data_IF_000329367055
#
_entry.id   IF_000329367055
#
_cell.length_a   1.000
_cell.length_b   1.000
_cell.length_c   1.000
_cell.angle_alpha   90.00
_cell.angle_beta   90.00
_cell.angle_gamma   90.00
#
_symmetry.space_group_name_H-M   'P 1'
#
loop_
_entity.id
_entity.type
_entity.pdbx_description
1 polymer ?
#
# COMPACT_ATOMS: atom_id res chain seq x y z
N UNK A 1 -49.82 68.40 21.63
CA UNK A 1 -48.60 68.37 20.79
C UNK A 1 -47.94 66.39 20.62
N UNK A 2 -49.08 65.42 20.85
CA UNK A 2 -49.61 65.04 20.04
C UNK A 2 -48.90 63.90 19.43
N UNK A 3 -48.69 62.49 19.96
CA UNK A 3 -49.88 61.73 19.69
C UNK A 3 -49.83 60.80 18.95
N UNK A 4 -49.42 59.44 18.77
CA UNK A 4 -49.80 58.12 19.14
C UNK A 4 -49.19 57.01 18.71
N UNK A 5 -48.21 56.05 19.77
CA UNK A 5 -48.89 55.11 20.91
C UNK A 5 -49.83 54.37 20.00
N UNK A 6 -49.49 52.98 20.68
CA UNK A 6 -50.36 52.00 20.97
C UNK A 6 -50.27 50.62 19.93
N UNK A 7 -50.22 49.50 19.47
CA UNK A 7 -50.43 48.57 21.15
C UNK A 7 -50.14 47.15 20.52
N UNK A 8 -49.51 46.80 21.49
CA UNK A 8 -49.98 45.37 21.59
C UNK A 8 -51.30 44.07 21.32
N UNK A 9 -51.33 42.95 21.24
CA UNK A 9 -51.04 42.14 22.09
C UNK A 9 -50.71 40.49 20.96
N UNK A 10 -50.32 39.10 21.61
CA UNK A 10 -50.38 38.11 22.57
C UNK A 10 -51.73 37.56 22.40
N UNK A 11 -52.15 36.24 21.94
CA UNK A 11 -52.55 35.12 22.66
C UNK A 11 -52.66 33.75 21.95
N UNK A 12 -53.05 33.17 22.57
CA UNK A 12 -52.35 31.40 22.01
C UNK A 12 -54.14 31.22 22.04
N UNK A 13 -53.84 29.35 20.74
CA UNK A 13 -54.73 28.68 21.39
C UNK A 13 -54.42 27.59 19.83
N UNK A 14 -53.88 26.02 20.60
CA UNK A 14 -53.96 24.76 20.00
C UNK A 14 -55.18 24.25 20.11
N UNK A 15 -55.53 23.24 19.59
CA UNK A 15 -55.61 22.56 18.23
C UNK A 15 -57.06 22.41 17.11
N UNK A 16 -57.45 22.01 16.19
CA UNK A 16 -58.18 21.30 15.66
C UNK A 16 -57.72 20.46 14.06
N UNK A 17 -57.88 18.91 14.39
CA UNK A 17 -57.80 17.89 13.80
C UNK A 17 -59.12 18.51 12.72
N UNK A 18 -58.38 17.59 11.23
CA UNK A 18 -59.53 16.92 10.37
C UNK A 18 -58.62 15.99 9.48
N UNK A 19 -59.35 14.99 8.99
CA UNK A 19 -59.38 13.73 8.17
C UNK A 19 -59.06 13.69 6.91
N UNK A 20 -58.27 12.92 6.58
CA UNK A 20 -58.30 12.64 5.15
C UNK A 20 -57.25 11.42 4.78
N UNK A 21 -57.50 10.01 5.02
CA UNK A 21 -57.32 8.92 4.52
C UNK A 21 -57.19 8.77 2.85
N UNK A 22 -56.03 8.64 2.54
CA UNK A 22 -55.73 7.48 1.20
C UNK A 22 -54.73 7.05 0.49
N UNK A 23 -54.81 5.80 1.12
CA UNK A 23 -53.54 4.94 -0.23
C UNK A 23 -52.28 5.14 -0.27
N UNK A 24 -51.74 4.68 0.77
CA UNK A 24 -50.34 4.31 0.35
C UNK A 24 -49.83 2.59 -0.11
N UNK A 25 -49.56 2.18 -1.46
CA UNK A 25 -49.35 1.38 -2.12
C UNK A 25 -48.56 0.36 -0.88
N UNK A 26 -49.01 -1.53 -0.55
CA UNK A 26 -48.31 -2.00 -0.28
C UNK A 26 -46.99 -2.92 -0.67
N UNK A 27 -46.73 -2.27 -2.26
CA UNK A 27 -45.35 -2.48 -2.42
C UNK A 27 -43.94 -2.56 -1.85
N UNK A 28 -44.41 -1.08 -1.04
CA UNK A 28 -42.97 -0.26 0.04
C UNK A 28 -42.65 -0.61 0.95
N UNK A 29 -43.43 -1.38 1.51
CA UNK A 29 -42.96 -2.48 2.87
C UNK A 29 -43.08 -3.13 2.85
N UNK A 30 -42.85 -4.04 1.86
CA UNK A 30 -41.79 -5.39 1.53
C UNK A 30 -40.24 -5.22 1.66
N UNK A 31 -40.35 -4.27 0.39
CA UNK A 31 -38.67 -4.00 -0.21
C UNK A 31 -38.00 -3.32 0.98
N UNK A 32 -37.94 -2.32 2.50
CA UNK A 32 -37.54 -1.89 3.02
C UNK A 32 -37.51 -2.93 4.43
N UNK A 33 -38.12 -4.36 4.33
CA UNK A 33 -37.94 -5.11 5.64
C UNK A 33 -36.69 -6.33 4.56
N UNK A 34 -36.96 -6.64 3.73
CA UNK A 34 -35.49 -7.63 2.80
C UNK A 34 -34.21 -6.70 3.21
N UNK A 35 -34.69 -5.39 2.74
CA UNK A 35 -33.01 -4.50 2.78
C UNK A 35 -32.68 -4.32 4.76
N UNK A 36 -33.63 -4.76 5.12
CA UNK A 36 -33.38 -4.80 6.91
C UNK A 36 -32.44 -5.57 7.55
N UNK A 37 -33.47 -6.85 6.98
CA UNK A 37 -32.75 -8.15 7.41
C UNK A 37 -31.82 -8.63 6.52
N UNK A 38 -31.28 -8.04 5.75
CA UNK A 38 -30.02 -8.17 4.79
C UNK A 38 -28.88 -7.02 5.16
N UNK A 39 -29.15 -6.67 6.33
CA UNK A 39 -28.28 -5.17 6.67
C UNK A 39 -27.99 -5.85 8.19
N UNK A 40 -28.86 -6.88 9.10
CA UNK A 40 -28.54 -7.60 10.03
C UNK A 40 -27.94 -8.61 9.84
N UNK A 41 -28.24 -9.39 8.89
CA UNK A 41 -27.42 -10.45 8.67
C UNK A 41 -26.44 -10.71 8.37
N UNK A 42 -25.75 -9.21 8.05
CA UNK A 42 -24.27 -9.02 7.90
C UNK A 42 -23.38 -8.23 8.95
N UNK A 43 -24.38 -8.21 10.40
CA UNK A 43 -23.62 -8.20 11.62
C UNK A 43 -23.85 -9.01 12.92
N UNK A 44 -23.41 -10.27 12.39
CA UNK A 44 -23.19 -11.35 13.61
C UNK A 44 -22.21 -12.30 13.24
N UNK A 45 -21.36 -11.93 13.26
CA UNK A 45 -19.94 -12.21 14.61
C UNK A 45 -18.90 -11.68 13.57
N UNK A 46 -18.94 -10.64 14.29
CA UNK A 46 -17.57 -9.86 14.53
C UNK A 46 -16.99 -10.16 15.87
N UNK A 47 -16.71 -11.03 16.56
CA UNK A 47 -15.57 -11.14 18.01
C UNK A 47 -14.95 -10.59 17.62
N UNK A 48 -15.19 -9.65 18.76
CA UNK A 48 -14.59 -8.11 19.47
C UNK A 48 -12.96 -8.98 20.29
N UNK A 49 -12.31 -9.78 19.40
CA UNK A 49 -11.10 -9.88 19.70
C UNK A 49 -9.42 -8.60 19.35
N UNK A 50 -9.52 -8.01 20.34
CA UNK A 50 -8.81 -6.91 19.93
C UNK A 50 -7.10 -7.79 19.31
N UNK A 51 -7.02 -7.27 18.20
CA UNK A 51 -5.73 -7.45 17.60
C UNK A 51 -4.19 -8.24 18.62
N UNK A 52 -4.10 -7.24 19.19
CA UNK A 52 -3.24 -7.44 20.32
C UNK A 52 -3.37 -8.57 21.58
N UNK A 53 -4.46 -9.51 21.47
CA UNK A 53 -5.28 -10.64 21.96
C UNK A 53 -4.74 -11.76 20.91
N UNK A 54 -5.17 -11.62 19.61
CA UNK A 54 -4.54 -12.77 18.25
C UNK A 54 -3.54 -12.82 17.99
N UNK A 55 -2.83 -11.99 18.41
CA UNK A 55 -1.07 -11.79 18.38
C UNK A 55 -0.27 -12.65 19.15
N UNK A 56 -1.23 -12.83 20.31
CA UNK A 56 -0.97 -13.59 21.90
C UNK A 56 -1.33 -14.66 21.31
N UNK A 57 -2.00 -15.45 20.59
CA UNK A 57 -2.62 -16.60 20.37
C UNK A 57 -1.72 -17.50 19.59
N UNK A 58 -1.15 -16.91 18.53
CA UNK A 58 -0.17 -17.29 17.27
C UNK A 58 0.88 -18.33 17.73
N UNK A 59 1.10 -19.18 17.38
CA UNK A 59 2.72 -19.86 16.98
C UNK A 59 3.56 -19.14 16.92
N UNK A 60 5.09 -19.34 17.23
CA UNK A 60 6.55 -19.36 16.80
C UNK A 60 6.11 -19.40 15.33
N UNK A 61 5.93 -20.37 14.99
CA UNK A 61 5.47 -20.97 13.48
C UNK A 61 4.53 -20.78 12.74
N UNK A 62 3.50 -20.01 13.27
CA UNK A 62 2.65 -19.44 12.45
C UNK A 62 2.97 -18.29 12.37
N UNK A 63 3.30 -17.50 13.04
CA UNK A 63 4.11 -16.03 13.00
C UNK A 63 5.30 -16.07 12.18
N UNK A 64 5.97 -17.02 11.94
CA UNK A 64 7.62 -17.16 10.83
C UNK A 64 6.60 -17.27 9.66
N UNK A 65 5.26 -18.33 9.33
CA UNK A 65 4.92 -18.64 8.18
C UNK A 65 4.91 -17.25 7.27
N UNK A 66 3.76 -16.30 8.29
CA UNK A 66 3.13 -15.08 8.09
C UNK A 66 4.41 -14.60 7.36
N UNK A 67 4.86 -14.09 8.74
CA UNK A 67 6.31 -13.10 7.77
C UNK A 67 7.24 -13.74 6.37
N UNK A 68 7.27 -14.75 6.95
CA UNK A 68 8.02 -15.25 5.63
C UNK A 68 7.36 -15.46 4.36
N UNK A 69 6.08 -15.07 4.47
CA UNK A 69 5.30 -15.05 2.89
C UNK A 69 5.41 -13.93 1.99
N UNK A 70 5.86 -12.87 2.93
CA UNK A 70 5.84 -11.45 2.41
C UNK A 70 6.85 -11.84 1.34
N UNK A 71 8.19 -11.95 1.59
CA UNK A 71 9.09 -11.70 1.14
C UNK A 71 9.51 -12.85 -0.18
N UNK A 72 9.99 -12.51 -1.24
CA UNK A 72 10.65 -13.61 -2.14
C UNK A 72 11.79 -14.11 -1.47
N UNK A 73 12.74 -13.05 -1.35
CA UNK A 73 13.89 -13.73 -0.30
C UNK A 73 13.92 -12.79 0.84
N UNK A 74 14.48 -13.87 2.07
CA UNK A 74 14.75 -13.67 3.49
C UNK A 74 16.57 -13.70 3.73
N UNK A 75 16.69 -12.75 4.19
CA UNK A 75 18.08 -12.55 4.61
C UNK A 75 18.50 -12.66 6.52
N UNK A 76 18.50 -13.26 7.08
CA UNK A 76 18.06 -14.71 7.04
C UNK A 76 17.13 -15.27 7.87
N UNK A 77 16.76 -16.63 7.52
CA UNK A 77 15.48 -17.24 7.91
C UNK A 77 15.84 -17.81 8.95
N UNK A 78 16.45 -18.16 9.36
CA UNK A 78 17.38 -18.57 10.96
C UNK A 78 17.74 -17.53 11.91
N UNK A 79 17.48 -16.36 11.31
CA UNK A 79 17.79 -14.70 12.31
C UNK A 79 16.30 -14.67 12.82
N UNK A 80 15.43 -14.76 11.54
CA UNK A 80 14.01 -14.00 11.57
C UNK A 80 13.62 -14.93 12.42
N UNK A 81 13.58 -16.48 12.18
CA UNK A 81 13.09 -17.37 13.55
C UNK A 81 13.37 -17.49 14.88
N UNK A 82 14.72 -16.84 15.10
CA UNK A 82 15.48 -16.01 15.98
C UNK A 82 14.61 -15.17 16.28
N UNK A 83 14.86 -14.01 16.14
CA UNK A 83 14.16 -12.78 15.97
C UNK A 83 12.87 -12.49 16.58
N UNK A 84 11.88 -13.51 16.29
CA UNK A 84 10.53 -13.48 16.39
C UNK A 84 10.30 -14.59 17.90
N UNK A 85 11.30 -15.31 17.91
CA UNK A 85 11.36 -15.82 19.04
C UNK A 85 11.42 -15.38 20.52
N UNK A 86 12.22 -14.20 20.28
CA UNK A 86 13.28 -13.09 21.40
C UNK A 86 12.52 -12.12 21.19
N UNK A 87 11.97 -11.10 20.78
CA UNK A 87 11.40 -9.94 20.34
C UNK A 87 9.82 -10.02 20.38
N UNK A 88 8.98 -9.58 20.86
CA UNK A 88 7.87 -9.51 21.05
C UNK A 88 7.44 -8.44 20.21
N UNK A 89 7.58 -7.39 19.66
CA UNK A 89 7.62 -6.73 18.83
C UNK A 89 8.55 -6.26 18.36
N UNK A 90 8.71 -6.62 17.23
CA UNK A 90 10.00 -6.56 16.12
C UNK A 90 9.80 -5.40 15.09
N UNK A 91 10.46 -4.73 14.93
CA UNK A 91 10.46 -3.25 14.09
C UNK A 91 10.55 -3.40 13.02
N UNK A 92 9.96 -3.57 11.50
CA UNK A 92 9.69 -3.58 10.55
C UNK A 92 9.87 -2.57 9.85
N UNK A 93 10.49 -2.03 8.78
CA UNK A 93 10.15 -0.70 8.05
C UNK A 93 10.45 -0.74 6.17
N UNK A 94 9.77 0.11 6.06
CA UNK A 94 9.57 0.49 4.36
C UNK A 94 9.59 2.15 3.87
N UNK A 95 10.44 2.43 2.88
CA UNK A 95 10.62 3.36 2.54
C UNK A 95 10.13 4.13 1.59
N UNK A 96 9.58 5.24 1.28
CA UNK A 96 8.89 5.84 -0.18
C UNK A 96 9.16 7.05 -0.11
N UNK A 97 9.74 7.26 -1.95
CA UNK A 97 9.89 9.05 -2.04
C UNK A 97 8.74 9.15 -2.21
N UNK A 98 8.06 10.83 -1.66
CA UNK A 98 6.72 10.89 -2.30
C UNK A 98 7.28 12.13 -3.86
N UNK A 99 6.87 10.83 -5.19
CA UNK A 99 7.64 11.14 -6.02
C UNK A 99 6.39 11.26 -7.28
N UNK A 100 5.13 11.37 -6.47
CA UNK A 100 3.86 11.47 -7.50
C UNK A 100 2.53 10.74 -7.41
N UNK A 101 1.96 10.88 -8.21
CA UNK A 101 0.61 9.02 -8.16
C UNK A 101 1.54 8.07 -7.41
N UNK A 102 0.56 7.18 -6.66
CA UNK A 102 1.01 5.75 -5.89
C UNK A 102 0.07 4.87 -7.24
N UNK A 103 0.88 3.76 -7.43
CA UNK A 103 0.81 2.85 -8.32
C UNK A 103 0.43 1.60 -7.17
N UNK A 104 -0.26 0.74 -7.83
CA UNK A 104 -1.19 -0.19 -6.68
C UNK A 104 -0.13 -1.59 -5.66
N UNK A 105 1.06 -1.48 -6.57
CA UNK A 105 2.23 -2.09 -5.38
C UNK A 105 2.32 -1.33 -4.21
N UNK A 106 3.02 0.03 -4.47
CA UNK A 106 2.95 0.85 -3.08
C UNK A 106 1.69 1.16 -2.33
N UNK A 107 0.70 0.76 -3.25
CA UNK A 107 -0.47 1.51 -2.24
C UNK A 107 -1.35 0.01 -1.61
N UNK A 108 -2.07 -1.19 -2.46
CA UNK A 108 -2.65 -2.20 -1.99
C UNK A 108 -1.40 -3.54 -1.63
N UNK A 109 -0.44 -3.77 -2.97
CA UNK A 109 0.54 -4.94 -1.98
C UNK A 109 0.92 -4.57 -0.45
N UNK A 110 1.39 -3.28 -0.55
CA UNK A 110 2.29 -2.48 0.66
C UNK A 110 1.13 -2.72 2.00
N UNK A 111 0.08 -2.43 1.80
CA UNK A 111 -1.25 -2.52 3.01
C UNK A 111 -1.44 -3.93 3.20
N UNK A 112 -1.47 -5.13 2.03
CA UNK A 112 -1.73 -6.24 2.40
C UNK A 112 0.00 -6.56 3.56
N UNK A 113 0.88 -6.85 3.04
CA UNK A 113 2.43 -7.22 3.24
C UNK A 113 1.93 -6.54 4.46
N UNK A 114 1.92 -4.82 5.05
CA UNK A 114 1.78 -4.49 6.51
C UNK A 114 0.38 -5.09 7.35
N UNK A 115 -0.19 -5.73 6.72
CA UNK A 115 -1.71 -6.08 7.64
C UNK A 115 -1.06 -7.09 8.11
N UNK A 116 -0.34 -8.16 7.51
CA UNK A 116 0.69 -9.72 7.12
C UNK A 116 1.84 -9.28 8.97
N UNK A 117 2.05 -8.61 8.91
CA UNK A 117 3.19 -8.06 9.81
C UNK A 117 2.61 -7.20 11.46
N UNK A 118 1.91 -6.66 11.01
CA UNK A 118 0.81 -6.18 12.35
C UNK A 118 -0.01 -7.36 12.83
N UNK A 119 -0.22 -8.45 12.21
CA UNK A 119 -0.74 -9.60 12.92
C UNK A 119 -0.15 -10.89 13.00
N UNK A 120 1.27 -10.46 12.64
CA UNK A 120 2.10 -11.27 13.19
C UNK A 120 3.16 -10.66 14.36
N UNK A 121 2.53 -9.75 14.71
CA UNK A 121 2.80 -8.94 16.22
C UNK A 121 4.08 -7.39 15.79
N UNK A 122 4.26 -7.84 15.09
CA UNK A 122 5.59 -6.80 14.08
C UNK A 122 4.57 -5.22 14.09
N UNK A 123 6.00 -4.28 14.64
CA UNK A 123 5.38 -3.18 14.85
C UNK A 123 5.89 -2.39 13.04
N UNK A 124 5.28 -1.36 12.10
CA UNK A 124 5.40 -0.59 11.21
C UNK A 124 6.06 0.07 11.16
N UNK A 125 7.49 0.72 10.87
CA UNK A 125 7.32 2.49 10.65
C UNK A 125 7.11 2.80 8.94
N UNK A 126 6.82 2.90 8.10
CA UNK A 126 6.51 4.03 7.06
C UNK A 126 7.20 5.19 6.71
N UNK A 127 8.60 4.89 6.22
CA UNK A 127 9.13 6.24 6.45
C UNK A 127 8.92 6.94 4.92
N UNK A 128 8.49 7.93 5.33
CA UNK A 128 7.91 8.93 4.17
C UNK A 128 9.53 9.87 3.96
N UNK A 129 10.25 9.27 2.63
CA UNK A 129 11.65 9.76 2.48
C UNK A 129 11.73 11.00 1.68
N UNK A 130 11.17 12.03 2.58
CA UNK A 130 11.11 13.41 1.97
C UNK A 130 12.19 14.22 1.55
N UNK A 131 13.38 14.27 2.08
CA UNK A 131 14.51 14.51 1.50
C UNK A 131 15.08 13.73 0.30
N UNK A 132 14.83 12.52 0.75
CA UNK A 132 15.59 11.36 -0.44
C UNK A 132 14.78 11.71 -1.46
N UNK A 133 13.66 12.08 -1.36
CA UNK A 133 13.19 12.39 -3.09
C UNK A 133 13.49 13.85 -3.29
N UNK A 134 13.86 14.43 -2.15
CA UNK A 134 14.71 15.60 -2.87
C UNK A 134 16.40 15.53 -3.38
N UNK A 135 16.47 14.88 -2.69
CA UNK A 135 17.98 14.01 -3.16
C UNK A 135 18.16 13.36 -4.04
N UNK A 136 16.97 13.24 -4.77
CA UNK A 136 16.58 12.17 -6.42
C UNK A 136 15.98 12.91 -6.74
N UNK A 137 16.07 14.77 -6.91
CA UNK A 137 15.46 15.53 -7.85
C UNK A 137 13.98 15.25 -8.17
N UNK A 138 12.99 14.68 -7.10
CA UNK A 138 11.85 14.20 -7.22
C UNK A 138 10.94 15.31 -7.09
N UNK A 139 10.01 15.95 -7.94
CA UNK A 139 8.97 16.94 -7.80
C UNK A 139 10.07 18.40 -7.97
N UNK A 140 10.71 18.46 -9.29
CA UNK A 140 11.65 19.25 -8.85
C UNK A 140 12.74 19.80 -7.80
N UNK A 141 12.96 18.70 -7.07
CA UNK A 141 13.81 19.13 -5.35
C UNK A 141 12.85 19.68 -4.92
N UNK A 142 11.37 20.01 -5.19
CA UNK A 142 10.73 21.14 -4.37
C UNK A 142 10.14 20.75 -3.35
N UNK A 143 10.50 20.39 -2.14
CA UNK A 143 10.10 20.06 -0.93
C UNK A 143 8.91 20.29 -0.34
N UNK A 144 8.18 21.41 -0.87
CA UNK A 144 6.96 21.71 -0.87
C UNK A 144 6.11 20.69 -1.03
N UNK A 145 6.02 20.42 -2.56
CA UNK A 145 5.50 19.49 -3.69
C UNK A 145 5.82 18.22 -2.70
N UNK A 146 6.79 17.92 -2.53
CA UNK A 146 7.36 16.46 -1.76
C UNK A 146 6.27 16.22 -0.67
N UNK A 147 5.78 17.33 0.46
CA UNK A 147 5.23 16.61 1.48
C UNK A 147 3.57 16.89 1.21
N UNK A 148 3.50 17.60 0.05
CA UNK A 148 2.07 17.16 0.05
C UNK A 148 1.80 15.97 -1.02
N UNK A 149 2.22 15.44 -1.50
CA UNK A 149 2.91 14.10 -2.26
C UNK A 149 2.89 12.43 -1.28
N UNK A 150 3.55 13.71 0.26
CA UNK A 150 4.18 12.17 0.95
C UNK A 150 2.37 12.52 1.92
N UNK A 151 1.37 13.72 2.16
CA UNK A 151 0.26 13.51 2.90
C UNK A 151 -0.67 12.46 2.15
N UNK A 152 -1.11 13.07 0.51
CA UNK A 152 -1.66 12.16 -0.17
C UNK A 152 -0.78 10.52 -0.59
N UNK A 153 0.36 10.34 -0.14
CA UNK A 153 0.73 8.50 0.09
C UNK A 153 -0.16 8.43 1.04
N UNK A 154 -0.32 9.06 2.36
CA UNK A 154 -1.01 8.61 3.63
C UNK A 154 -2.36 8.43 3.55
N UNK A 155 -3.11 8.89 2.79
CA UNK A 155 -4.02 9.02 3.31
C UNK A 155 -4.91 8.10 2.33
N UNK A 156 -3.97 7.80 1.30
CA UNK A 156 -3.71 6.62 0.32
C UNK A 156 -4.24 5.09 1.21
N UNK A 157 -2.70 5.08 2.34
CA UNK A 157 -3.08 3.70 3.05
C UNK A 157 -3.95 3.59 3.92
N UNK A 158 -4.27 4.95 4.36
CA UNK A 158 -5.36 4.87 5.55
C UNK A 158 -6.76 3.65 4.43
N UNK A 159 -7.04 4.80 3.38
CA UNK A 159 -8.32 4.79 2.40
C UNK A 159 -8.08 3.42 2.22
N UNK A 160 -6.90 2.65 1.79
CA UNK A 160 -7.10 1.04 1.48
C UNK A 160 -7.25 0.13 2.42
N UNK A 161 -6.94 0.65 3.92
CA UNK A 161 -7.39 -0.15 5.23
C UNK A 161 -5.88 -0.81 5.32
N UNK A 162 -4.83 -0.64 5.15
CA UNK A 162 -3.99 -0.33 5.90
C UNK A 162 -4.31 -0.52 7.71
N UNK A 163 -4.20 -1.73 8.29
CA UNK A 163 -4.62 -1.55 10.01
C UNK A 163 -3.43 -0.50 10.78
N UNK A 164 -4.34 0.58 11.21
CA UNK A 164 -3.62 1.30 11.62
C UNK A 164 -3.52 1.33 13.57
N UNK A 165 -4.90 -0.15 13.63
CA UNK A 165 -5.26 -0.04 15.04
C UNK A 165 -3.90 -0.76 16.27
N UNK A 166 -3.92 -0.17 17.24
CA UNK A 166 -3.33 -0.74 18.52
C UNK A 166 -1.89 0.20 18.33
N UNK A 167 -2.02 1.38 17.53
CA UNK A 167 -0.37 2.13 17.33
C UNK A 167 0.72 1.37 16.47
N UNK A 168 0.69 0.17 16.11
CA UNK A 168 1.33 -0.71 15.31
C UNK A 168 2.01 -0.34 13.88
N UNK A 169 1.48 0.49 13.49
CA UNK A 169 1.71 1.36 12.15
C UNK A 169 2.54 3.06 12.67
N UNK A 170 3.29 3.42 12.35
CA UNK A 170 4.07 4.58 12.89
C UNK A 170 4.57 5.26 11.12
N UNK A 171 3.72 6.75 10.77
CA UNK A 171 4.47 7.33 9.70
C UNK A 171 5.18 8.37 9.78
N UNK A 172 6.22 8.30 9.79
CA UNK A 172 7.79 8.76 10.00
C UNK A 172 8.27 9.67 9.13
N UNK A 173 8.56 10.88 9.04
CA UNK A 173 9.13 12.02 8.21
C UNK A 173 10.39 11.96 8.27
N UNK A 174 11.36 12.07 6.71
CA UNK A 174 12.53 11.92 7.55
C UNK A 174 13.06 13.24 7.88
N UNK A 175 12.79 14.22 6.97
CA UNK A 175 13.39 15.54 7.05
C UNK A 175 13.23 15.89 8.92
N UNK A 176 11.75 15.38 9.19
CA UNK A 176 11.60 15.71 10.61
C UNK A 176 12.49 15.24 11.69
N UNK A 177 12.27 13.60 11.41
CA UNK A 177 13.03 12.38 12.61
C UNK A 177 14.56 12.64 12.98
N UNK A 178 15.46 12.96 11.26
CA UNK A 178 16.38 13.17 11.24
C UNK A 178 17.25 14.63 12.04
N UNK A 179 16.32 15.56 11.61
CA UNK A 179 16.55 16.95 12.38
C UNK A 179 16.37 17.21 13.84
N UNK A 180 15.22 16.13 14.36
CA UNK A 180 15.07 16.08 15.91
C UNK A 180 16.45 15.25 16.53
N UNK A 181 17.21 14.30 15.63
CA UNK A 181 17.80 13.48 16.14
C UNK A 181 19.19 13.78 15.31
N UNK A 182 19.58 15.39 14.58
CA UNK A 182 20.61 15.10 14.04
C UNK A 182 22.03 14.79 14.21
N UNK A 183 22.35 14.78 15.61
CA UNK A 183 23.38 14.55 16.57
C UNK A 183 23.37 13.06 16.26
N UNK A 184 22.56 11.98 16.27
CA UNK A 184 22.54 10.68 16.25
C UNK A 184 22.72 10.24 14.58
N UNK A 185 22.10 11.14 14.12
CA UNK A 185 22.26 10.75 12.55
C UNK A 185 23.52 10.98 11.82
N UNK A 186 23.68 11.74 11.71
CA UNK A 186 24.58 12.52 11.16
C UNK A 186 25.85 11.74 10.85
N UNK A 187 26.39 11.66 12.61
CA UNK A 187 27.56 10.68 12.28
C UNK A 187 27.61 9.20 11.91
N UNK A 188 26.64 8.72 12.10
CA UNK A 188 26.33 7.52 11.36
C UNK A 188 26.38 7.50 10.08
N UNK A 189 25.81 7.65 9.29
CA UNK A 189 25.90 8.69 7.67
C UNK A 189 27.44 8.78 7.64
N UNK A 190 28.26 9.65 8.08
CA UNK A 190 29.55 10.06 8.15
C UNK A 190 30.42 8.84 7.99
N UNK A 191 30.16 7.49 8.92
CA UNK A 191 30.77 6.50 9.67
C UNK A 191 30.48 5.70 8.26
N UNK A 192 29.51 5.08 7.84
CA UNK A 192 28.84 4.40 6.75
C UNK A 192 29.99 5.17 5.69
N UNK A 193 29.83 6.08 5.46
CA UNK A 193 30.59 6.84 4.05
C UNK A 193 32.80 6.30 4.03
N UNK A 194 32.75 6.59 5.33
CA UNK A 194 34.56 6.59 5.66
C UNK A 194 34.84 5.14 5.74
N UNK A 195 33.66 4.14 6.09
CA UNK A 195 34.37 2.46 5.74
C UNK A 195 34.62 1.97 4.30
N UNK A 196 33.53 2.66 3.35
CA UNK A 196 32.95 2.09 2.12
C UNK A 196 33.78 3.21 1.28
N UNK A 197 34.11 1.87 0.21
CA UNK A 197 35.32 2.80 -1.21
C UNK A 197 33.68 3.15 -1.89
N UNK A 198 34.32 4.33 -2.46
CA UNK A 198 32.94 4.90 -3.49
C UNK A 198 32.86 3.92 -4.47
N UNK A 199 32.96 2.74 -4.95
CA UNK A 199 32.60 2.00 -5.96
C UNK A 199 31.41 1.21 -5.33
N UNK A 200 31.89 1.26 -4.36
CA UNK A 200 30.19 0.22 -2.93
C UNK A 200 29.20 0.81 -3.31
N UNK A 201 29.42 2.37 -2.76
CA UNK A 201 28.31 2.94 -2.46
C UNK A 201 27.60 3.35 -4.32
N UNK A 202 28.10 3.47 -5.23
CA UNK A 202 27.74 3.70 -6.77
C UNK A 202 27.08 2.56 -7.21
N UNK A 203 27.81 1.54 -6.69
CA UNK A 203 26.78 -0.25 -6.98
C UNK A 203 25.63 0.42 -6.56
N UNK A 204 25.00 0.95 -4.90
CA UNK A 204 23.61 0.95 -4.85
C UNK A 204 23.04 1.98 -5.74
N UNK A 205 23.29 2.72 -6.30
CA UNK A 205 22.90 3.75 -6.87
C UNK A 205 21.15 3.60 -7.61
N UNK A 206 21.02 1.73 -7.54
CA UNK A 206 19.55 1.62 -8.52
C UNK A 206 18.56 1.80 -7.57
N UNK A 207 18.72 1.68 -6.37
CA UNK A 207 17.89 1.80 -4.84
C UNK A 207 16.92 3.10 -5.38
N UNK A 208 17.56 4.07 -6.04
CA UNK A 208 16.87 5.41 -6.17
C UNK A 208 16.80 5.39 -7.47
N UNK A 209 16.83 4.47 -8.69
CA UNK A 209 16.08 4.63 -10.06
C UNK A 209 17.44 4.76 -11.06
N UNK A 210 18.71 4.87 -10.34
CA UNK A 210 19.97 5.32 -11.38
C UNK A 210 20.74 4.14 -11.56
N UNK A 211 21.39 4.82 -12.47
CA UNK A 211 22.72 3.94 -12.85
C UNK A 211 23.82 4.14 -12.80
N UNK A 212 25.55 3.53 -12.20
CA UNK A 212 26.35 3.50 -11.85
C UNK A 212 27.07 4.70 -12.74
N UNK A 213 26.50 4.74 -14.39
CA UNK A 213 27.28 5.46 -15.49
C UNK A 213 26.07 6.44 -15.64
N UNK A 214 25.30 7.08 -15.00
CA UNK A 214 24.74 8.13 -14.80
C UNK A 214 25.32 9.32 -14.63
N UNK A 215 25.04 10.57 -15.06
CA UNK A 215 25.74 11.30 -14.32
C UNK A 215 25.49 12.20 -13.20
N UNK A 216 26.28 11.66 -11.70
CA UNK A 216 25.66 11.51 -10.97
C UNK A 216 26.01 12.92 -10.11
N UNK A 217 25.02 13.63 -8.93
CA UNK A 217 25.24 14.33 -8.58
C UNK A 217 25.98 13.87 -6.54
N UNK A 218 26.58 14.66 -5.97
CA UNK A 218 27.13 14.26 -4.84
C UNK A 218 25.62 13.56 -4.14
N UNK A 219 24.67 14.68 -3.84
CA UNK A 219 23.54 14.35 -2.92
C UNK A 219 23.57 12.46 -3.92
N UNK A 220 23.59 11.92 -4.50
CA UNK A 220 22.99 10.62 -4.75
C UNK A 220 24.30 9.66 -4.95
N UNK A 221 25.21 10.48 -4.38
CA UNK A 221 26.27 9.09 -3.41
C UNK A 221 26.23 9.06 -1.96
N UNK A 222 25.79 10.74 -1.35
CA UNK A 222 25.41 10.53 -0.17
C UNK A 222 23.90 9.69 0.03
N UNK A 223 23.12 9.75 -0.26
CA UNK A 223 21.74 8.44 -0.51
C UNK A 223 21.91 7.54 -0.14
N UNK A 224 22.51 6.49 -0.56
CA UNK A 224 22.86 4.90 -0.58
C UNK A 224 23.01 5.00 1.04
N UNK A 225 23.99 6.31 1.45
CA UNK A 225 24.75 6.15 2.69
C UNK A 225 23.50 6.38 3.99
N UNK A 226 22.82 7.24 3.68
CA UNK A 226 21.37 7.94 4.65
C UNK A 226 20.71 6.56 4.53
N UNK A 227 20.00 6.07 3.78
CA UNK A 227 19.31 4.79 3.63
C UNK A 227 20.20 3.80 4.21
N UNK A 228 21.29 3.80 3.98
CA UNK A 228 21.87 2.52 5.32
C UNK A 228 21.67 3.04 6.61
N UNK A 229 21.81 4.44 6.73
CA UNK A 229 21.82 4.58 8.48
C UNK A 229 20.35 4.88 8.65
N UNK A 230 19.29 4.84 7.99
CA UNK A 230 18.12 4.94 8.28
C UNK A 230 17.42 3.63 9.03
N UNK A 231 18.46 2.66 8.60
CA UNK A 231 17.85 1.07 9.09
C UNK A 231 18.49 1.01 10.68
N UNK A 232 19.40 1.56 11.22
CA UNK A 232 20.24 1.61 12.32
C UNK A 232 19.20 2.63 13.35
N UNK A 233 18.77 4.20 12.78
CA UNK A 233 18.40 5.12 13.28
C UNK A 233 16.61 4.94 13.56
N UNK A 234 15.88 4.47 12.62
CA UNK A 234 15.01 3.87 12.91
C UNK A 234 15.00 2.01 13.96
N UNK A 235 16.15 1.90 13.90
CA UNK A 235 15.90 0.79 15.53
C UNK A 235 15.28 -0.61 14.30
N UNK A 236 15.31 -0.60 13.01
CA UNK A 236 14.26 -1.44 12.25
C UNK A 236 15.12 -3.31 12.59
N UNK A 237 14.50 -3.83 12.99
CA UNK A 237 15.03 -5.54 12.95
C UNK A 237 14.74 -6.11 11.64
N UNK A 238 14.14 -5.29 11.44
CA UNK A 238 13.20 -6.29 9.69
C UNK A 238 13.42 -4.74 8.92
N UNK A 239 14.04 -4.95 7.31
CA UNK A 239 13.82 -4.64 6.14
C UNK A 239 13.06 -4.64 5.21
N UNK A 240 11.71 -4.30 5.31
CA UNK A 240 10.67 -5.06 4.35
C UNK A 240 10.87 -3.99 3.29
N UNK A 241 11.16 -3.99 2.71
CA UNK A 241 11.38 -3.20 1.24
C UNK A 241 11.68 -4.38 -0.22
N UNK A 242 11.19 -3.28 -1.14
CA UNK A 242 10.97 -4.77 -2.73
C UNK A 242 12.47 -4.87 -2.88
N UNK A 243 12.80 -6.01 -3.88
CA UNK A 243 14.12 -6.53 -4.27
C UNK A 243 15.06 -5.70 -5.13
N UNK A 244 14.46 -4.28 -5.28
CA UNK A 244 15.23 -3.50 -5.84
C UNK A 244 16.03 -2.79 -4.64
N UNK A 245 15.79 -2.91 -3.66
CA UNK A 245 16.38 -1.87 -2.38
C UNK A 245 17.38 -2.80 -1.59
N UNK A 246 17.49 -3.87 -2.07
CA UNK A 246 18.56 -5.34 -1.38
C UNK A 246 19.74 -4.79 -1.34
N UNK A 247 20.39 -4.36 -2.46
CA UNK A 247 22.09 -3.48 -2.56
C UNK A 247 22.43 -3.57 -1.09
N UNK A 248 21.41 -1.80 -0.82
CA UNK A 248 21.29 -1.03 0.28
C UNK A 248 21.45 -1.83 1.62
N UNK A 249 20.32 -2.94 1.58
CA UNK A 249 19.78 -3.66 2.84
C UNK A 249 21.14 -4.64 3.13
N UNK A 250 21.99 -5.19 2.31
CA UNK A 250 23.21 -5.84 2.32
C UNK A 250 24.36 -5.14 2.84
N UNK A 251 24.27 -3.68 2.05
CA UNK A 251 25.57 -2.83 2.56
C UNK A 251 25.34 -2.39 4.74
N UNK A 252 24.02 -2.35 4.98
CA UNK A 252 23.82 -2.44 6.27
C UNK A 252 24.30 -3.91 6.93
N UNK A 253 24.20 -4.69 6.28
CA UNK A 253 24.45 -5.92 7.05
C UNK A 253 26.15 -5.95 7.18
N UNK A 254 27.30 -5.52 5.55
CA UNK A 254 28.35 -5.16 5.87
C UNK A 254 28.62 -4.51 7.04
N UNK A 255 27.73 -3.58 6.96
CA UNK A 255 28.65 -2.24 8.36
C UNK A 255 28.39 -2.63 9.42
N UNK A 256 27.90 -3.87 9.80
CA UNK A 256 27.26 -4.75 11.21
C UNK A 256 28.72 -5.59 11.28
N UNK A 257 29.53 -5.80 10.08
CA UNK A 257 30.16 -6.45 10.33
C UNK A 257 31.44 -5.80 10.77
N UNK A 258 31.71 -4.39 10.27
CA UNK A 258 32.73 -3.73 10.06
C UNK A 258 32.44 -2.99 11.73
N UNK A 259 31.73 -3.04 11.94
CA UNK A 259 31.51 -2.12 13.40
C UNK A 259 31.27 -3.45 14.59
N UNK A 260 31.69 -4.68 13.98
CA UNK A 260 31.58 -6.00 15.04
C UNK A 260 29.93 -5.89 15.50
N UNK A 261 28.94 -5.52 15.42
CA UNK A 261 27.61 -5.84 16.11
C UNK A 261 26.66 -6.89 15.34
N UNK A 262 26.69 -8.35 16.29
CA UNK A 262 26.05 -9.57 16.34
C UNK A 262 25.04 -9.27 15.34
N UNK A 263 23.84 -8.46 16.39
CA UNK A 263 22.37 -8.25 15.51
C UNK A 263 22.45 -7.22 14.75
N UNK A 264 22.47 -8.61 13.16
CA UNK A 264 22.03 -7.57 11.89
C UNK A 264 20.57 -7.78 11.72
N UNK A 265 20.30 -6.59 10.72
CA UNK A 265 19.17 -6.41 10.00
C UNK A 265 18.78 -7.74 9.52
N UNK A 266 17.59 -8.39 9.44
CA UNK A 266 16.76 -8.88 8.27
C UNK A 266 16.46 -8.55 7.33
N UNK A 267 16.56 -8.69 5.72
CA UNK A 267 16.21 -8.13 5.05
C UNK A 267 15.05 -9.15 4.71
N UNK A 268 14.10 -8.66 3.90
CA UNK A 268 12.49 -8.97 3.97
C UNK A 268 12.25 -8.87 2.47
N UNK A 269 12.51 -8.94 1.45
CA UNK A 269 12.78 -7.94 0.05
C UNK A 269 11.36 -8.79 -0.58
N UNK A 270 10.26 -8.00 -0.77
CA UNK A 270 9.32 -8.77 -1.23
C UNK A 270 9.55 -8.22 -2.88
N UNK A 271 8.46 -9.25 -3.89
CA UNK A 271 8.12 -9.10 -5.01
C UNK A 271 7.85 -8.33 -6.03
N UNK A 272 8.73 -7.78 -6.31
CA UNK A 272 8.16 -6.42 -7.53
C UNK A 272 7.11 -6.74 -8.19
N UNK A 273 5.95 -6.23 -8.20
CA UNK A 273 4.95 -6.52 -9.21
C UNK A 273 5.70 -5.36 -10.64
N UNK A 274 4.70 -6.58 -11.59
CA UNK A 274 5.39 -6.18 -12.96
C UNK A 274 4.42 -4.99 -13.47
N UNK A 275 5.25 -4.19 -14.79
CA UNK A 275 4.32 -3.17 -15.04
C UNK A 275 3.39 -3.99 -16.22
N UNK A 276 1.89 -3.41 -16.91
CA UNK A 276 1.01 -3.89 -17.27
C UNK A 276 1.59 -4.35 -18.92
N UNK A 277 2.63 -4.13 -19.27
CA UNK A 277 3.38 -3.95 -21.01
C UNK A 277 4.28 -5.46 -20.96
N UNK A 278 4.29 -6.14 -22.29
CA UNK A 278 5.42 -6.97 -21.94
C UNK A 278 6.84 -6.55 -21.91
N UNK A 279 7.51 -7.26 -21.00
CA UNK A 279 9.00 -6.78 -20.78
C UNK A 279 9.25 -5.89 -19.31
N UNK A 280 8.26 -5.44 -19.33
CA UNK A 280 8.48 -4.37 -18.06
C UNK A 280 8.24 -5.26 -16.28
N UNK A 281 9.37 -5.83 -16.40
CA UNK A 281 10.00 -6.28 -14.83
C UNK A 281 9.59 -5.61 -14.07
N UNK A 282 8.87 -4.26 -13.91
CA UNK A 282 8.63 -3.29 -13.01
C UNK A 282 7.48 -2.27 -13.15
N UNK A 283 6.51 -2.32 -12.34
CA UNK A 283 5.78 -0.56 -12.89
C UNK A 283 6.89 0.30 -12.89
N UNK A 284 6.56 1.17 -13.76
CA UNK A 284 7.34 3.00 -14.07
C UNK A 284 6.16 3.66 -13.86
N UNK A 285 6.96 4.65 -13.26
CA UNK A 285 5.77 6.10 -13.10
C UNK A 285 6.23 7.00 -14.63
N UNK A 286 7.01 6.54 -15.34
CA UNK A 286 7.49 7.07 -16.61
C UNK A 286 6.57 6.96 -17.68
N UNK A 287 5.61 5.24 -17.40
CA UNK A 287 4.59 5.09 -18.58
C UNK A 287 3.61 4.73 -17.40
N UNK A 288 2.53 6.37 -17.66
CA UNK A 288 1.27 6.11 -16.76
C UNK A 288 0.24 5.12 -16.96
N UNK A 289 0.11 4.59 -18.61
CA UNK A 289 -0.36 3.38 -19.52
C UNK A 289 0.30 1.71 -18.82
N UNK A 290 1.38 1.74 -18.23
CA UNK A 290 1.72 0.89 -17.95
C UNK A 290 1.62 0.40 -16.17
N UNK A 291 1.25 1.36 -15.59
CA UNK A 291 0.69 1.16 -14.05
C UNK A 291 -0.70 1.25 -13.51
N UNK A 292 -1.57 0.97 -13.17
CA UNK A 292 -2.39 1.13 -12.14
C UNK A 292 -2.50 2.52 -10.98
N UNK A 293 -2.82 2.98 -10.80
CA UNK A 293 -2.61 3.56 -9.79
C UNK A 293 -3.99 3.58 -8.91
N UNK A 294 -3.76 4.37 -7.97
CA UNK A 294 -4.73 3.82 -6.70
C UNK A 294 -5.83 4.38 -6.50
N UNK A 295 -5.96 5.70 -7.40
CA UNK A 295 -6.84 6.58 -7.42
C UNK A 295 -7.26 6.61 -9.29
N UNK A 296 -6.99 5.56 -10.21
CA UNK A 296 -7.89 5.37 -11.09
C UNK A 296 -9.17 5.31 -11.03
N UNK A 297 -9.73 6.12 -12.22
CA UNK A 297 -11.14 5.72 -12.13
C UNK A 297 -11.39 4.72 -12.90
N UNK A 298 -12.53 3.75 -12.78
CA UNK A 298 -13.12 2.61 -13.20
C UNK A 298 -12.85 2.14 -15.03
N UNK A 299 -12.96 3.28 -15.43
CA UNK A 299 -13.27 3.01 -16.60
C UNK A 299 -11.50 3.18 -17.50
N UNK A 300 -10.49 3.71 -16.33
CA UNK A 300 -9.02 4.04 -16.82
C UNK A 300 -8.65 2.18 -16.34
N UNK A 301 -9.03 2.02 -15.12
CA UNK A 301 -8.84 0.58 -14.58
C UNK A 301 -8.74 -0.44 -15.95
N UNK A 302 -10.30 -0.38 -16.82
CA UNK A 302 -10.62 -1.01 -17.22
C UNK A 302 -10.06 -1.24 -18.61
N UNK A 303 -9.11 -0.30 -18.82
CA UNK A 303 -8.29 0.15 -19.97
C UNK A 303 -7.33 -0.34 -19.96
N UNK A 304 -6.47 -0.16 -19.11
CA UNK A 304 -5.10 -0.91 -18.52
C UNK A 304 -5.28 -2.07 -18.68
N UNK A 305 -6.26 -2.65 -17.91
CA UNK A 305 -6.21 -4.23 -18.12
C UNK A 305 -6.44 -4.64 -19.48
N UNK A 306 -7.34 -4.15 -20.31
CA UNK A 306 -8.12 -5.06 -21.24
C UNK A 306 -6.69 -4.95 -22.29
N UNK A 307 -5.46 -3.50 -22.03
CA UNK A 307 -4.62 -3.45 -23.11
C UNK A 307 -3.24 -3.81 -22.58
N UNK A 308 -3.59 -4.86 -21.62
CA UNK A 308 -2.16 -5.51 -20.79
C UNK A 308 -2.10 -7.15 -21.17
N UNK A 309 -0.52 -6.94 -21.47
CA UNK A 309 0.14 -7.86 -21.72
C UNK A 309 -0.61 -9.60 -21.22
N UNK A 310 -1.35 -10.59 -21.75
CA UNK A 310 -1.78 -11.51 -21.02
C UNK A 310 -1.47 -12.79 -22.41
N UNK A 311 -0.52 -13.35 -23.01
CA UNK A 311 -0.71 -14.09 -23.91
C UNK A 311 -1.40 -15.28 -23.46
N UNK A 312 -2.11 -15.60 -24.11
CA UNK A 312 -2.83 -17.30 -24.12
C UNK A 312 -1.69 -18.72 -23.87
N UNK A 313 -2.52 -19.13 -22.37
CA UNK A 313 -1.33 -19.99 -22.02
C UNK A 313 0.21 -20.34 -21.87
N UNK A 314 0.63 -18.77 -21.21
CA UNK A 314 1.74 -18.46 -21.20
C UNK A 314 1.55 -18.16 -19.32
N UNK A 315 2.16 -18.88 -18.12
CA UNK A 315 1.95 -17.98 -17.04
C UNK A 315 3.10 -17.49 -16.55
N UNK A 316 4.60 -17.61 -17.28
CA UNK A 316 5.51 -17.04 -16.88
C UNK A 316 5.60 -15.57 -17.62
N UNK A 317 5.70 -14.34 -16.90
CA UNK A 317 5.83 -13.09 -17.02
C UNK A 317 4.95 -12.63 -17.74
N UNK A 318 3.64 -12.96 -16.81
CA UNK A 318 2.15 -12.41 -17.41
C UNK A 318 1.83 -11.72 -16.31
N UNK A 319 1.81 -10.27 -16.54
CA UNK A 319 1.57 -9.30 -15.37
C UNK A 319 -0.05 -9.00 -15.21
N UNK A 320 -0.69 -9.53 -15.62
CA UNK A 320 -2.46 -10.23 -15.19
C UNK A 320 -2.74 -11.21 -14.06
N UNK A 321 -1.80 -12.34 -14.56
CA UNK A 321 -1.41 -13.31 -13.97
C UNK A 321 -0.89 -13.05 -12.04
N UNK A 322 0.26 -12.02 -11.99
CA UNK A 322 0.81 -11.66 -11.23
C UNK A 322 0.03 -10.96 -10.21
N UNK A 323 -0.94 -9.83 -10.83
CA UNK A 323 -1.66 -9.44 -10.13
C UNK A 323 -2.56 -10.09 -9.28
N UNK A 324 -3.38 -11.47 -10.15
CA UNK A 324 -4.13 -12.37 -9.27
C UNK A 324 -3.15 -12.80 -7.92
N UNK A 325 -2.01 -13.60 -8.47
CA UNK A 325 -0.94 -14.15 -7.35
C UNK A 325 -1.14 -12.83 -6.16
N UNK A 326 -0.05 -11.88 -6.96
CA UNK A 326 0.18 -11.28 -5.58
C UNK A 326 -0.67 -10.17 -4.91
N UNK A 327 -2.22 -9.90 -5.49
CA UNK A 327 -3.27 -8.76 -5.20
C UNK A 327 -4.11 -9.44 -4.62
N UNK A 328 -4.98 -10.08 -5.77
CA UNK A 328 -6.46 -10.50 -6.23
C UNK A 328 -6.60 -11.95 -4.65
N UNK A 329 -5.76 -12.52 -5.21
CA UNK A 329 -6.02 -14.05 -4.14
C UNK A 329 -5.49 -13.75 -2.36
N UNK A 330 -4.88 -12.94 -2.72
CA UNK A 330 -4.08 -11.99 -0.88
C UNK A 330 -5.17 -11.95 -0.38
N UNK A 331 -5.59 -10.26 -1.29
CA UNK A 331 -6.91 -9.68 -0.84
C UNK A 331 -8.50 -10.38 -0.34
N UNK A 332 -8.96 -11.13 -1.18
CA UNK A 332 -10.31 -11.71 -1.73
C UNK A 332 -10.09 -13.49 -1.07
N UNK A 333 -9.24 -13.87 -1.10
CA UNK A 333 -9.05 -15.63 -0.53
C UNK A 333 -9.34 -16.35 -1.78
N UNK A 334 -9.86 -16.09 -2.99
CA UNK A 334 -10.38 -16.50 -3.62
C UNK A 334 -10.39 -15.52 -5.06
N UNK A 335 -10.43 -16.25 -6.43
CA UNK A 335 -10.92 -15.47 -7.76
C UNK A 335 -11.69 -15.78 -8.23
N UNK A 336 -12.85 -15.53 -8.25
CA UNK A 336 -14.24 -15.44 -9.46
C UNK A 336 -14.27 -15.10 -10.63
N UNK A 337 -13.97 -15.70 -11.65
CA UNK A 337 -14.63 -15.81 -13.25
C UNK A 337 -16.11 -15.87 -13.68
N UNK A 338 -16.58 -14.98 -14.05
CA UNK A 338 -17.75 -15.52 -14.20
C UNK A 338 -18.06 -15.77 -15.94
N UNK A 339 -18.28 -16.48 -16.71
CA UNK A 339 -18.01 -16.71 -18.40
C UNK A 339 -19.53 -17.33 -18.50
N UNK A 340 -19.56 -17.86 -19.61
CA UNK A 340 -20.98 -18.25 -20.32
C UNK A 340 -20.71 -19.67 -19.90
N UNK A 341 -21.72 -20.54 -20.02
CA UNK A 341 -21.91 -22.16 -20.09
C UNK A 341 -20.73 -22.57 -21.26
N UNK A 342 -20.77 -22.12 -22.23
CA UNK A 342 -20.37 -22.57 -23.60
C UNK A 342 -18.21 -22.13 -23.26
N UNK A 343 -18.24 -20.93 -22.66
CA UNK A 343 -17.10 -20.84 -22.18
C UNK A 343 -16.46 -22.25 -21.04
N UNK A 344 -17.24 -22.32 -20.56
CA UNK A 344 -16.78 -23.51 -19.09
C UNK A 344 -17.80 -22.74 -17.91
N UNK A 345 -18.67 -22.03 -17.86
CA UNK A 345 -19.73 -21.52 -16.69
C UNK A 345 -18.62 -20.79 -15.82
N UNK A 346 -19.49 -20.38 -15.02
CA UNK A 346 -18.35 -19.84 -13.22
C UNK A 346 -17.50 -20.85 -13.12
N UNK A 347 -16.00 -19.82 -12.30
CA UNK A 347 -15.08 -20.47 -11.68
C UNK A 347 -14.82 -20.02 -10.87
N UNK A 348 -14.47 -20.60 -9.38
CA UNK A 348 -13.99 -20.11 -8.25
C UNK A 348 -12.69 -20.12 -8.02
N UNK A 349 -10.89 -19.79 -8.12
CA UNK A 349 -9.91 -20.39 -7.48
C UNK A 349 -9.68 -19.86 -6.45
N UNK A 350 -9.20 -20.34 -5.32
CA UNK A 350 -8.19 -20.41 -3.81
C UNK A 350 -7.09 -20.47 -3.96
N UNK A 351 -6.63 -20.97 -4.71
CA UNK A 351 -4.85 -20.57 -5.00
C UNK A 351 -4.71 -20.36 -6.50
N UNK A 352 -3.27 -19.53 -6.63
CA UNK A 352 -2.90 -19.75 -8.16
C UNK A 352 -2.56 -21.57 -9.20
N UNK A 353 -2.18 -21.95 -8.07
CA UNK A 353 -1.60 -23.05 -8.65
C UNK A 353 -2.87 -23.76 -10.17
N UNK A 354 -4.20 -23.52 -8.84
CA UNK A 354 -5.13 -24.30 -9.84
C UNK A 354 -5.46 -23.77 -10.93
N UNK A 355 -5.40 -22.23 -10.87
CA UNK A 355 -5.96 -20.82 -11.78
C UNK A 355 -4.11 -21.10 -12.78
N UNK A 356 -3.30 -21.15 -12.96
CA UNK A 356 -2.16 -21.29 -13.64
C UNK A 356 -2.24 -22.59 -14.50
N UNK A 357 -2.64 -23.63 -13.86
CA UNK A 357 -2.82 -24.95 -14.76
C UNK A 357 -4.01 -25.00 -15.44
N UNK A 358 -5.40 -24.73 -15.35
CA UNK A 358 -5.77 -24.10 -16.31
C UNK A 358 -5.93 -22.95 -17.28
N UNK A 359 -5.22 -22.10 -16.91
CA UNK A 359 -5.02 -21.32 -18.18
C UNK A 359 -3.14 -21.74 -19.02
N UNK A 360 -2.57 -22.16 -18.28
CA UNK A 360 -1.85 -23.08 -19.42
C UNK A 360 -2.38 -24.40 -20.47
N UNK A 361 -3.32 -24.76 -19.78
CA UNK A 361 -4.15 -25.74 -20.08
C UNK A 361 -5.31 -25.21 -21.71
N UNK A 362 -5.47 -23.94 -21.22
CA UNK A 362 -6.00 -23.15 -22.24
C UNK A 362 -7.77 -23.64 -21.98
N UNK A 363 -7.98 -23.85 -20.99
CA UNK A 363 -9.12 -24.19 -20.17
C UNK A 363 -9.58 -22.80 -19.59
N UNK A 364 -8.74 -21.95 -19.54
CA UNK A 364 -9.16 -20.21 -19.01
C UNK A 364 -8.43 -19.56 -20.07
N UNK A 365 -9.19 -18.77 -20.86
CA UNK A 365 -9.16 -17.70 -21.82
C UNK A 365 -8.75 -16.13 -21.41
N UNK A 366 -7.77 -15.61 -21.72
CA UNK A 366 -7.17 -14.11 -21.70
C UNK A 366 -8.70 -13.15 -21.66
N UNK A 367 -9.38 -13.48 -22.43
CA UNK A 367 -10.75 -12.99 -22.40
C UNK A 367 -11.51 -13.08 -21.53
N UNK A 368 -11.67 -13.78 -20.65
CA UNK A 368 -12.33 -14.48 -19.23
C UNK A 368 -11.60 -13.83 -18.36
N UNK A 369 -10.75 -13.71 -18.36
CA UNK A 369 -9.67 -13.66 -17.04
C UNK A 369 -9.62 -11.67 -16.89
N UNK A 370 -9.36 -11.01 -18.16
CA UNK A 370 -9.20 -9.85 -17.60
C UNK A 370 -10.42 -8.99 -17.11
N UNK A 371 -11.45 -9.40 -17.67
CA UNK A 371 -12.88 -8.44 -16.83
C UNK A 371 -13.28 -9.02 -15.53
N UNK A 372 -12.53 -10.10 -15.58
CA UNK A 372 -12.69 -11.01 -13.82
C UNK A 372 -11.56 -10.25 -12.75
N UNK A 373 -10.53 -9.97 -13.61
CA UNK A 373 -9.23 -9.10 -13.12
C UNK A 373 -9.51 -7.70 -12.92
N UNK A 374 -10.21 -7.16 -13.88
CA UNK A 374 -10.77 -5.83 -13.59
C UNK A 374 -11.78 -5.35 -12.78
N UNK A 375 -12.59 -6.30 -12.23
CA UNK A 375 -13.86 -6.59 -12.01
C UNK A 375 -13.53 -5.94 -10.01
N UNK A 376 -12.49 -7.20 -9.77
CA UNK A 376 -11.65 -7.22 -8.48
C UNK A 376 -10.91 -6.06 -8.19
N UNK A 377 -9.91 -5.64 -9.48
CA UNK A 377 -9.11 -4.52 -8.87
C UNK A 377 -10.00 -3.31 -8.62
N UNK A 378 -10.59 -3.23 -9.12
CA UNK A 378 -12.02 -2.20 -8.78
C UNK A 378 -12.27 -2.07 -7.66
N UNK A 379 -13.12 -3.27 -7.32
CA UNK A 379 -13.25 -3.68 -6.05
C UNK A 379 -12.17 -3.32 -4.68
N UNK A 380 -11.42 -3.37 -4.86
CA UNK A 380 -10.25 -2.78 -4.54
C UNK A 380 -10.05 -1.55 -3.75
N UNK A 381 -9.94 -1.05 -5.04
CA UNK A 381 -9.61 0.25 -5.07
C UNK A 381 -10.49 1.47 -4.69
N UNK A 382 -12.26 0.74 -4.47
CA UNK A 382 -13.45 1.51 -4.46
C UNK A 382 -13.43 2.44 -3.17
N UNK A 383 -12.86 1.99 -1.95
CA UNK A 383 -12.95 2.59 -1.27
C UNK A 383 -11.57 3.82 -0.95
N UNK A 384 -10.95 4.23 -1.86
CA UNK A 384 -9.79 4.73 -1.85
C UNK A 384 -10.45 6.00 -2.78
N UNK A 385 -11.54 5.53 -3.68
CA UNK A 385 -12.24 6.37 -5.01
C UNK A 385 -13.08 7.17 -4.17
N UNK A 386 -13.49 6.30 -2.75
CA UNK A 386 -14.66 6.82 -1.89
C UNK A 386 -14.08 8.31 -1.30
N UNK A 387 -13.16 8.02 -0.59
CA UNK A 387 -12.49 8.45 0.53
C UNK A 387 -11.67 10.22 -0.18
N UNK A 388 -11.05 9.80 -1.67
CA UNK A 388 -10.86 11.15 -2.15
C UNK A 388 -12.17 12.07 -2.78
N UNK A 389 -13.29 11.41 -2.91
CA UNK A 389 -14.71 12.14 -3.46
C UNK A 389 -15.40 12.44 -2.50
N UNK A 390 -15.58 12.23 -1.15
CA UNK A 390 -16.15 12.14 0.12
C UNK A 390 -15.62 13.15 1.42
N UNK A 391 -14.09 13.22 1.33
CA UNK A 391 -13.12 13.94 2.07
C UNK A 391 -12.71 15.03 1.27
N UNK A 392 -12.89 16.78 1.56
CA UNK A 392 -12.89 17.56 0.76
C UNK A 392 -10.99 17.77 0.99
N UNK A 393 -9.98 17.28 2.14
CA UNK A 393 -9.03 17.39 2.06
C UNK A 393 -8.43 16.55 1.36
N UNK A 394 -8.45 15.81 1.66
CA UNK A 394 -8.19 14.28 0.35
C UNK A 394 -8.91 14.77 -1.07
N UNK A 395 -9.45 15.42 -1.54
CA UNK A 395 -9.83 15.65 -2.65
C UNK A 395 -8.89 16.52 -2.83
N UNK A 396 -8.77 17.80 -2.02
CA UNK A 396 -7.91 19.14 -2.94
C UNK A 396 -6.07 18.59 -2.85
N UNK A 397 -6.23 17.47 -2.03
CA UNK A 397 -4.56 16.72 -2.02
C UNK A 397 -4.47 16.28 -2.91
N UNK A 398 -5.06 15.49 -3.65
CA UNK A 398 -5.35 14.81 -4.81
C UNK A 398 -5.04 15.32 -6.18
N UNK A 399 -6.00 16.77 -5.85
CA UNK A 399 -6.19 17.43 -7.51
C UNK A 399 -4.70 18.38 -7.43
N UNK A 400 -3.96 18.92 -6.14
CA UNK A 400 -2.62 19.44 -6.25
C UNK A 400 -1.60 18.23 -6.42
N UNK A 401 -1.68 17.26 -6.21
CA UNK A 401 -0.60 16.59 -6.77
C UNK A 401 -0.75 16.09 -8.27
N UNK A 402 -1.60 15.85 -8.80
CA UNK A 402 -2.55 15.73 -10.06
C UNK A 402 -1.65 16.80 -11.18
N UNK A 403 -1.90 18.18 -10.60
CA UNK A 403 -1.42 19.33 -10.95
C UNK A 403 0.33 19.40 -10.97
N UNK A 404 1.09 18.32 -10.28
CA UNK A 404 2.64 18.85 -10.23
C UNK A 404 3.33 17.68 -11.62
N UNK A 405 4.09 18.46 -12.10
CA UNK A 405 5.08 17.78 -13.20
C UNK A 405 5.75 16.39 -12.17
N UNK A 406 5.51 15.35 -12.70
CA UNK A 406 6.54 14.55 -12.16
C UNK A 406 8.29 14.63 -13.02
N UNK A 407 9.35 14.91 -12.09
CA UNK A 407 10.44 14.67 -12.82
C UNK A 407 10.99 13.83 -11.83
N UNK A 408 12.22 13.46 -12.99
CA UNK A 408 13.26 12.28 -12.26
C UNK A 408 14.77 12.85 -11.73
#
# INVERSE_FOLDING_TARGET
>A
MDNKEASHAIDALTPAASSSDQSISTSQKMDNQEASEAIDALSLTASSSNPSVLASQMTLEEKFKIVRSIGEECIQEDELMNLLAKKPYPVCYDGFEPSGRMHIAQGVLKALNVNKLTSAGCKVKIWIADWFAQLNNKMGGDLKKIEVVGHYLIEIWKAVGMNLEGDQVEFLWSSKEINSRAHEYWPLVMDIARRNKLPRILRCCQIMGRSEQDELTAAQIFYPCMQCADIFFLKADICQLGMDQRKVNVLAREYCDDIKRKNKPIILSHHMLPGLQEGQEKMSKSDPSSSIYMEDEEAEVNLKIKKAFCPPKIVEKNPCLEYIKYIVLPWFHEFKIERSAENGGDRTYKNFEELAADYESGSLHPADLKPALSKAINKILQPVRDHFKNDQKAKDLMKRVKSFKVTR
#
